data_IF_317315722374
#
_entry.id   IF_317315722374
#
_cell.length_a   1.000
_cell.length_b   1.000
_cell.length_c   1.000
_cell.angle_alpha   90.00
_cell.angle_beta   90.00
_cell.angle_gamma   90.00
#
_symmetry.space_group_name_H-M   'P 1'
#
loop_
_entity.id
_entity.type
_entity.pdbx_description
1 polymer ?
#
# COMPACT_ATOMS: atom_id res chain seq x y z
N UNK A 1 36.97 14.72 18.22
CA UNK A 1 36.15 15.80 17.95
C UNK A 1 35.98 16.35 16.86
N UNK A 2 35.42 16.09 15.60
CA UNK A 2 35.07 16.72 14.38
C UNK A 2 34.38 18.01 14.27
N UNK A 3 34.96 19.11 14.91
CA UNK A 3 33.67 19.98 14.11
C UNK A 3 33.24 20.16 12.74
N UNK A 4 31.99 20.17 12.53
CA UNK A 4 31.42 20.45 11.70
C UNK A 4 30.93 22.29 11.26
N UNK A 5 32.18 22.64 10.80
CA UNK A 5 32.03 24.13 9.73
C UNK A 5 31.25 24.10 9.29
N UNK A 6 30.16 24.59 9.61
CA UNK A 6 28.82 25.56 8.36
C UNK A 6 29.22 26.76 8.15
N UNK A 7 30.27 27.00 7.39
CA UNK A 7 30.11 28.39 6.32
C UNK A 7 28.73 27.76 6.00
N UNK A 8 27.65 29.04 6.08
CA UNK A 8 27.15 29.40 5.17
C UNK A 8 27.64 29.99 3.92
N UNK A 9 27.26 29.83 2.79
CA UNK A 9 26.92 30.76 1.49
C UNK A 9 26.30 31.82 1.78
N UNK A 10 26.28 33.31 1.46
CA UNK A 10 25.31 34.32 0.86
C UNK A 10 24.97 34.57 -0.59
N UNK A 11 23.91 33.59 -0.95
CA UNK A 11 23.36 33.90 -2.28
C UNK A 11 22.28 34.85 -2.88
N UNK A 12 22.11 35.61 -3.89
CA UNK A 12 20.98 36.38 -4.59
C UNK A 12 19.64 35.42 -4.82
N UNK A 13 18.98 35.37 -4.79
CA UNK A 13 17.76 34.98 -5.29
C UNK A 13 17.14 35.24 -7.00
N UNK A 14 17.79 36.60 -7.38
CA UNK A 14 17.62 36.93 -8.77
C UNK A 14 18.23 36.27 -10.01
N UNK A 15 17.00 36.16 -10.65
CA UNK A 15 17.10 34.63 -11.76
C UNK A 15 16.41 33.69 -11.45
N UNK A 16 16.69 33.61 -9.92
CA UNK A 16 14.84 32.35 -9.78
C UNK A 16 13.93 32.29 -9.99
N UNK A 17 12.99 31.16 -10.27
CA UNK A 17 11.80 30.98 -10.62
C UNK A 17 11.32 30.24 -9.42
N UNK A 18 10.04 30.92 -9.69
CA UNK A 18 8.92 30.34 -8.58
C UNK A 18 8.05 28.99 -9.34
N UNK A 19 8.48 27.97 -9.14
CA UNK A 19 8.04 26.42 -9.30
C UNK A 19 6.54 26.46 -8.68
N UNK A 20 5.65 26.70 -9.81
CA UNK A 20 3.59 26.46 -8.91
C UNK A 20 3.86 25.17 -8.19
N UNK A 21 2.94 24.96 -6.63
CA UNK A 21 3.18 23.59 -6.33
C UNK A 21 2.00 22.89 -6.88
N UNK A 22 2.07 23.13 -7.72
CA UNK A 22 0.68 22.82 -8.61
C UNK A 22 1.11 21.41 -9.27
N UNK A 23 2.77 21.68 -9.95
CA UNK A 23 3.09 20.63 -10.47
C UNK A 23 3.73 19.69 -9.72
N UNK A 24 3.29 19.78 -8.89
CA UNK A 24 3.72 18.50 -7.80
C UNK A 24 2.15 18.13 -7.53
N UNK A 25 0.88 18.71 -7.93
CA UNK A 25 0.30 18.36 -7.09
C UNK A 25 -0.75 16.97 -7.87
N UNK A 26 0.07 16.22 -8.64
CA UNK A 26 -0.04 14.65 -8.71
C UNK A 26 -0.15 14.17 -7.93
N UNK A 27 -1.05 13.62 -6.49
CA UNK A 27 -0.81 13.26 -5.58
C UNK A 27 -0.44 11.55 -5.75
N UNK A 28 0.84 11.34 -5.59
CA UNK A 28 1.59 10.39 -5.32
C UNK A 28 0.86 9.61 -5.20
N UNK A 29 1.13 8.14 -5.42
CA UNK A 29 0.61 6.99 -5.07
C UNK A 29 1.33 6.65 -3.63
N UNK A 30 2.08 7.49 -2.69
CA UNK A 30 2.91 7.27 -2.16
C UNK A 30 2.17 7.98 -0.75
N UNK A 31 0.90 9.03 -1.12
CA UNK A 31 0.16 9.92 -0.46
C UNK A 31 -1.21 9.23 -0.50
N UNK A 32 -1.51 8.34 -0.91
CA UNK A 32 -3.00 7.46 -0.65
C UNK A 32 -2.82 6.13 -0.35
N UNK A 33 -3.80 5.64 0.29
CA UNK A 33 -3.68 4.00 0.90
C UNK A 33 -3.25 3.73 -0.65
N UNK A 34 -2.30 2.33 -0.14
CA UNK A 34 -2.17 1.48 -1.52
C UNK A 34 -2.27 0.20 -0.89
N UNK A 35 -2.17 -0.80 -1.98
CA UNK A 35 -2.27 -2.48 -2.02
C UNK A 35 -1.38 -2.70 -3.06
N UNK A 36 -0.61 -3.70 -2.46
CA UNK A 36 0.67 -4.21 -3.06
C UNK A 36 0.23 -5.68 -3.18
N UNK A 37 -0.14 -6.93 -4.45
CA UNK A 37 -0.11 -7.78 -4.82
C UNK A 37 0.76 -8.63 -5.53
N UNK A 38 1.99 -9.48 -4.89
CA UNK A 38 3.00 -10.12 -5.44
C UNK A 38 2.34 -11.78 -5.98
N UNK A 39 2.89 -12.52 -6.58
CA UNK A 39 2.75 -13.63 -6.88
C UNK A 39 2.84 -14.61 -5.06
N UNK A 40 3.94 -13.62 -4.33
CA UNK A 40 3.80 -15.20 -2.98
C UNK A 40 2.79 -13.79 -1.82
N UNK A 41 2.13 -12.74 -1.95
CA UNK A 41 1.41 -12.30 -0.98
C UNK A 41 0.52 -11.46 -1.08
N UNK A 42 0.48 -10.05 0.31
CA UNK A 42 0.05 -8.94 -0.50
C UNK A 42 0.08 -7.89 0.85
N UNK A 43 0.53 -6.55 0.79
CA UNK A 43 0.92 -5.61 1.55
C UNK A 43 0.66 -4.08 1.08
N UNK A 44 0.06 -3.54 2.99
CA UNK A 44 -0.71 -2.51 2.75
C UNK A 44 0.76 -1.15 2.57
N UNK A 45 0.93 -0.08 2.63
CA UNK A 45 1.27 1.26 2.76
C UNK A 45 0.84 1.66 4.28
N UNK A 46 1.93 2.42 4.62
CA UNK A 46 2.05 3.05 6.16
C UNK A 46 0.28 4.00 6.06
N UNK A 47 -0.04 4.47 4.86
CA UNK A 47 -1.07 5.44 4.86
C UNK A 47 -2.06 4.26 5.14
N UNK A 48 -2.49 3.22 4.48
CA UNK A 48 -3.37 2.38 4.70
C UNK A 48 -3.77 1.91 6.22
N UNK A 49 -2.58 1.70 6.86
CA UNK A 49 -2.83 1.34 8.63
C UNK A 49 -3.62 2.86 8.71
N UNK A 50 -2.71 3.56 8.81
CA UNK A 50 -3.35 5.08 9.45
C UNK A 50 -5.12 5.28 9.19
N UNK A 51 -5.25 5.48 8.12
CA UNK A 51 -6.99 5.44 7.81
C UNK A 51 -7.67 4.57 8.54
N UNK A 52 -7.50 3.42 9.01
CA UNK A 52 -8.29 2.54 9.96
C UNK A 52 -7.13 2.64 10.99
N UNK A 53 -7.11 3.85 11.37
CA UNK A 53 -6.68 4.30 12.90
C UNK A 53 -5.37 2.59 13.59
N UNK A 54 -5.06 2.76 12.71
CA UNK A 54 -3.67 1.81 12.92
C UNK A 54 -4.15 -0.05 13.26
N UNK A 55 -5.77 -0.33 13.29
CA UNK A 55 -6.40 -1.21 13.78
C UNK A 55 -5.23 -2.57 13.60
N UNK A 56 -5.13 -3.76 14.40
CA UNK A 56 -4.61 -4.89 14.33
C UNK A 56 -5.03 -5.83 13.90
N UNK A 57 -5.81 -5.72 13.43
CA UNK A 57 -7.11 -6.90 12.75
C UNK A 57 -7.66 -6.58 11.14
N UNK A 58 -7.13 -7.39 10.46
CA UNK A 58 -8.77 -6.97 9.26
C UNK A 58 -9.22 -8.44 8.61
N UNK A 59 -10.33 -7.92 7.80
CA UNK A 59 -10.35 -9.36 6.52
C UNK A 59 -10.68 -8.42 5.63
N UNK A 60 -10.12 -9.43 4.63
CA UNK A 60 -9.87 -9.11 3.50
C UNK A 60 -11.29 -9.60 2.36
N UNK A 61 -12.40 -8.83 2.16
CA UNK A 61 -13.10 -9.11 1.20
C UNK A 61 -12.79 -8.84 -0.43
N UNK A 62 -13.55 -9.96 -1.43
CA UNK A 62 -12.64 -9.55 -2.89
C UNK A 62 -13.53 -9.49 -3.76
N UNK A 63 -14.22 -8.61 -4.56
CA UNK A 63 -14.91 -8.10 -5.55
C UNK A 63 -14.20 -9.19 -6.77
N UNK A 64 -15.03 -10.18 -7.29
CA UNK A 64 -14.76 -10.43 -8.88
C UNK A 64 -14.82 -9.55 -9.91
N UNK A 65 -15.64 -9.50 -10.12
CA UNK A 65 -16.01 -8.70 -11.11
C UNK A 65 -15.63 -7.17 -11.11
N UNK A 66 -15.79 -6.78 -10.58
CA UNK A 66 -15.08 -5.51 -10.44
C UNK A 66 -13.99 -5.30 -10.08
N UNK A 67 -12.94 -6.39 -9.82
CA UNK A 67 -11.81 -6.16 -9.41
C UNK A 67 -11.02 -5.52 -8.25
N UNK A 68 -12.27 -5.68 -7.21
CA UNK A 68 -12.00 -4.56 -6.16
C UNK A 68 -11.24 -5.77 -4.78
N UNK A 69 -10.83 -5.19 -3.54
CA UNK A 69 -10.11 -5.64 -2.26
C UNK A 69 -10.66 -4.39 -1.49
N UNK A 70 -11.87 -5.22 -0.22
CA UNK A 70 -12.05 -4.65 0.97
C UNK A 70 -11.51 -4.71 2.40
N UNK A 71 -10.89 -3.56 2.80
CA UNK A 71 -10.16 -4.25 3.94
C UNK A 71 -11.10 -3.71 5.17
N UNK A 72 -11.72 -4.59 5.99
CA UNK A 72 -12.65 -3.98 7.12
C UNK A 72 -11.93 -4.19 8.32
N UNK A 73 -11.60 -3.39 8.53
CA UNK A 73 -11.23 -3.61 10.55
C UNK A 73 -12.33 -4.93 11.41
N UNK A 74 -11.53 -5.56 12.09
CA UNK A 74 -12.23 -6.53 12.73
C UNK A 74 -11.15 -6.94 14.07
N UNK A 75 -11.88 -7.81 15.10
CA UNK A 75 -11.71 -7.96 16.29
C UNK A 75 -10.63 -9.34 16.10
N UNK A 76 -10.11 -10.00 17.28
CA UNK A 76 -10.01 -11.43 17.62
C UNK A 76 -10.88 -12.31 17.62
N UNK A 77 -11.83 -12.19 18.10
CA UNK A 77 -12.84 -12.85 17.85
C UNK A 77 -13.85 -13.31 16.52
N UNK A 78 -12.85 -12.29 15.22
CA UNK A 78 -14.04 -12.77 14.48
C UNK A 78 -12.96 -13.79 13.42
N UNK A 79 -13.33 -14.56 12.75
CA UNK A 79 -12.72 -16.05 12.17
C UNK A 79 -11.46 -16.01 11.19
N UNK A 80 -12.40 -15.20 10.78
CA UNK A 80 -11.52 -14.76 9.15
C UNK A 80 -10.29 -13.26 9.54
N UNK A 81 -10.02 -13.08 10.21
CA UNK A 81 -9.71 -12.19 10.90
C UNK A 81 -7.64 -12.53 10.91
N UNK A 82 -6.86 -11.27 9.84
CA UNK A 82 -5.83 -11.43 9.81
C UNK A 82 -5.26 -10.60 10.69
N UNK A 83 -3.90 -10.76 11.23
CA UNK A 83 -3.16 -9.63 11.68
C UNK A 83 -2.64 -9.16 10.84
N UNK A 84 -2.75 -7.47 10.62
CA UNK A 84 -2.52 -7.07 9.50
C UNK A 84 -1.06 -6.19 10.01
N UNK A 85 -0.99 -5.50 11.66
CA UNK A 85 0.13 -5.10 11.68
C UNK A 85 1.36 -5.89 12.31
N UNK A 86 2.43 -5.66 11.66
CA UNK A 86 3.82 -6.30 12.07
C UNK A 86 4.15 -6.20 13.82
N UNK A 87 4.07 -5.53 14.48
CA UNK A 87 4.50 -5.37 15.64
C UNK A 87 3.56 -4.50 17.06
N UNK A 88 2.59 -4.57 17.49
CA UNK A 88 1.65 -4.01 18.97
C UNK A 88 2.11 -2.82 19.22
N UNK A 89 3.98 -2.48 19.49
CA UNK A 89 4.70 -1.31 19.45
C UNK A 89 4.97 -0.47 18.24
N UNK A 90 4.93 -1.02 17.54
CA UNK A 90 5.14 -0.19 15.91
C UNK A 90 3.84 -0.46 15.34
N UNK A 91 3.53 0.81 14.43
CA UNK A 91 2.90 0.27 13.22
C UNK A 91 3.04 0.62 12.36
N UNK A 92 4.13 -0.52 11.97
CA UNK A 92 4.56 -0.60 10.81
C UNK A 92 3.38 -1.97 9.80
N UNK A 93 3.46 -1.32 8.72
CA UNK A 93 3.34 -2.30 7.72
C UNK A 93 4.01 -3.90 7.62
N UNK A 94 3.33 -4.44 7.02
CA UNK A 94 4.02 -6.07 6.79
C UNK A 94 3.86 -6.80 5.77
N UNK A 95 4.48 -7.04 5.28
CA UNK A 95 4.44 -8.20 3.82
C UNK A 95 3.28 -9.72 4.50
N UNK A 96 2.21 -9.95 4.24
CA UNK A 96 1.35 -10.96 4.32
C UNK A 96 1.57 -12.00 3.33
N UNK A 97 2.55 -12.81 3.61
CA UNK A 97 2.76 -14.16 3.10
C UNK A 97 1.72 -14.54 3.00
N UNK A 98 0.86 -15.08 1.61
CA UNK A 98 -0.21 -15.95 1.01
C UNK A 98 0.02 -16.70 0.08
N UNK A 99 0.98 -17.90 -0.62
CA UNK A 99 0.60 -17.61 -2.74
C UNK A 99 -0.66 -18.11 -2.46
N UNK A 100 -1.22 -19.20 -1.34
CA UNK A 100 -2.80 -19.35 -2.30
C UNK A 100 -3.55 -18.11 -1.96
N UNK A 101 -3.49 -17.24 -1.47
CA UNK A 101 -4.37 -16.33 -1.84
C UNK A 101 -4.02 -15.57 -2.96
N UNK A 102 -2.88 -15.44 -3.35
CA UNK A 102 -2.34 -14.37 -4.48
C UNK A 102 -2.92 -15.43 -5.75
N UNK A 103 -2.14 -16.72 -5.44
CA UNK A 103 -2.70 -17.01 -6.37
C UNK A 103 -4.04 -17.07 -7.42
N UNK A 104 -5.06 -17.32 -6.02
CA UNK A 104 -6.53 -17.57 -6.33
C UNK A 104 -6.62 -15.88 -7.18
N UNK A 105 -5.92 -14.89 -6.95
CA UNK A 105 -6.54 -13.74 -7.09
C UNK A 105 -6.20 -13.51 -8.43
N UNK A 106 -4.58 -13.53 -8.99
CA UNK A 106 -4.12 -13.39 -10.35
C UNK A 106 -5.26 -14.40 -10.91
N UNK A 107 -5.75 -16.14 -10.64
CA UNK A 107 -6.46 -16.88 -11.51
C UNK A 107 -7.82 -16.30 -11.93
N UNK A 108 -8.56 -15.14 -10.50
CA UNK A 108 -9.86 -14.72 -10.78
C UNK A 108 -9.25 -13.42 -11.33
N UNK A 109 -9.07 -12.69 -11.58
CA UNK A 109 -8.49 -11.26 -12.29
C UNK A 109 -8.14 -11.48 -13.77
N UNK A 110 -7.44 -12.40 -14.07
CA UNK A 110 -7.05 -13.01 -15.20
C UNK A 110 -5.37 -12.02 -15.55
N UNK A 111 -4.63 -12.34 -14.44
CA UNK A 111 -3.36 -11.90 -14.33
C UNK A 111 -1.92 -12.71 -14.52
N UNK A 112 -1.26 -11.77 -15.51
CA UNK A 112 0.05 -12.62 -15.30
C UNK A 112 1.08 -12.59 -14.02
N UNK A 113 1.43 -13.83 -13.99
CA UNK A 113 1.64 -14.45 -12.45
C UNK A 113 3.48 -13.95 -12.68
N UNK A 114 4.08 -13.47 -13.73
CA UNK A 114 5.26 -12.71 -13.71
C UNK A 114 4.97 -11.31 -13.72
N UNK A 115 3.87 -10.40 -13.07
CA UNK A 115 3.94 -9.67 -12.75
C UNK A 115 3.44 -9.09 -11.24
N UNK A 116 3.52 -7.86 -10.66
CA UNK A 116 3.32 -7.48 -9.65
C UNK A 116 2.13 -6.05 -9.87
N UNK A 117 0.70 -6.13 -9.24
CA UNK A 117 -0.11 -5.20 -9.48
C UNK A 117 -0.38 -4.60 -8.67
N UNK A 118 -0.72 -3.24 -8.20
CA UNK A 118 -0.49 -2.04 -7.54
C UNK A 118 -1.67 -1.45 -7.84
N UNK A 119 -3.23 -1.07 -6.32
CA UNK A 119 -3.64 -0.44 -6.32
C UNK A 119 -3.71 1.14 -5.57
N UNK A 120 -4.20 1.92 -5.87
CA UNK A 120 -4.66 3.18 -5.09
C UNK A 120 -5.62 2.76 -4.21
N UNK A 121 -6.14 3.01 -3.32
CA UNK A 121 -7.41 2.79 -2.24
C UNK A 121 -7.78 4.16 -1.50
N UNK A 122 -9.18 4.12 -0.91
CA UNK A 122 -9.72 5.09 -0.86
C UNK A 122 -10.86 4.77 0.85
N UNK A 123 -11.14 5.58 1.16
CA UNK A 123 -11.66 5.71 2.56
C UNK A 123 -13.64 5.55 2.32
N UNK A 124 -13.98 4.27 2.70
CA UNK A 124 -15.69 3.90 2.76
C UNK A 124 -15.79 3.90 3.93
N UNK A 125 -17.54 4.32 3.79
CA UNK A 125 -18.05 3.56 5.13
C UNK A 125 -19.05 3.07 4.69
N UNK A 126 -19.76 1.96 5.43
CA UNK A 126 -20.88 0.89 5.35
C UNK A 126 -21.18 0.50 6.68
N UNK A 127 -22.42 0.94 7.21
CA UNK A 127 -23.43 0.40 8.29
C UNK A 127 -22.43 1.72 9.46
N UNK A 128 -22.05 2.90 9.02
CA UNK A 128 -20.93 4.01 9.99
C UNK A 128 -19.56 3.02 10.31
N UNK A 129 -18.87 2.09 9.69
CA UNK A 129 -17.68 1.77 9.85
C UNK A 129 -16.99 2.29 8.59
N UNK A 130 -15.55 2.97 9.28
CA UNK A 130 -14.44 3.01 8.33
C UNK A 130 -13.88 1.87 7.44
N UNK A 131 -13.86 2.09 6.49
CA UNK A 131 -13.05 0.58 5.32
C UNK A 131 -12.30 1.26 4.87
N UNK A 132 -11.47 0.27 3.68
CA UNK A 132 -10.56 0.87 2.73
C UNK A 132 -10.99 -0.04 1.72
N UNK A 133 -11.04 0.53 0.47
CA UNK A 133 -11.62 0.05 -0.68
C UNK A 133 -10.43 0.13 -1.44
N UNK A 134 -9.78 -0.70 -2.50
CA UNK A 134 -8.79 -0.58 -3.10
C UNK A 134 -9.48 -1.35 -4.87
N UNK A 135 -9.20 -0.19 -5.68
CA UNK A 135 -9.89 -0.82 -6.72
C UNK A 135 -8.61 -1.09 -7.69
N UNK A 136 -8.72 -2.53 -8.27
CA UNK A 136 -7.88 -3.23 -9.27
C UNK A 136 -8.48 -3.44 -10.39
N UNK A 137 -9.35 -2.69 -11.00
CA UNK A 137 -10.11 -2.47 -12.21
C UNK A 137 -8.89 -2.08 -13.36
N UNK A 138 -7.80 -1.10 -13.21
CA UNK A 138 -6.84 -0.53 -13.75
C UNK A 138 -5.37 -0.33 -13.53
N UNK A 139 -4.80 -1.25 -12.47
CA UNK A 139 -3.98 -1.13 -11.22
C UNK A 139 -2.42 -1.11 -12.55
N UNK A 140 -1.56 0.02 -11.64
CA UNK A 140 -0.42 -0.09 -11.66
C UNK A 140 0.37 -1.54 -11.58
N UNK A 141 0.89 -1.61 -12.64
CA UNK A 141 1.63 -3.73 -13.00
C UNK A 141 3.57 -3.05 -13.13
N UNK A 142 4.00 -3.69 -12.76
CA UNK A 142 5.34 -4.40 -13.41
C UNK A 142 6.06 -5.48 -13.12
N UNK A 143 6.94 -5.92 -13.83
CA UNK A 143 7.34 -7.38 -13.70
C UNK A 143 7.70 -7.47 -12.45
N UNK A 144 7.84 -9.14 -11.99
CA UNK A 144 8.18 -9.12 -10.60
C UNK A 144 9.79 -9.49 -10.76
N UNK A 145 10.76 -8.88 -9.80
CA UNK A 145 12.47 -8.91 -9.58
C UNK A 145 12.13 -10.55 -9.80
N UNK A 146 13.27 -11.07 -10.74
CA UNK A 146 13.97 -12.49 -10.66
C UNK A 146 14.04 -12.74 -9.01
N UNK A 147 14.29 -13.93 -8.83
CA UNK A 147 14.69 -14.97 -7.07
C UNK A 147 15.57 -15.03 -7.90
N UNK A 148 16.86 -15.13 -8.28
CA UNK A 148 17.83 -15.67 -8.15
C UNK A 148 17.94 -16.89 -7.37
N UNK A 149 17.37 -17.98 -8.05
CA UNK A 149 17.64 -19.28 -7.10
C UNK A 149 19.51 -19.15 -6.72
N UNK A 150 20.09 -19.23 -5.82
CA UNK A 150 20.93 -19.71 -5.72
C UNK A 150 21.24 -21.29 -5.73
N UNK A 151 22.00 -21.87 -6.87
CA UNK A 151 21.82 -23.15 -7.21
C UNK A 151 22.70 -23.61 -6.49
#
# INVERSE_FOLDING_TARGET
MNQFKTEVEPISIEGFQVVSGELFSHVSSYALPSCTIWGSGITFNRISLTALNCCERIRLEVHPQKKSLLAVPVTIKDKDSIIWRKNKKEYAPRRMESVRFSSQIYTIWGWDTGCVYKAVGHVVTVEDKVMLLFDFSAPEQWKAKEKKTAK
#
